data_IF_598464855251
#
_entry.id   IF_598464855251
#
_cell.length_a   1.000
_cell.length_b   1.000
_cell.length_c   1.000
_cell.angle_alpha   90.00
_cell.angle_beta   90.00
_cell.angle_gamma   90.00
#
_symmetry.space_group_name_H-M   'P 1'
#
loop_
_entity.id
_entity.type
_entity.pdbx_description
1 polymer ?
#
# COMPACT_ATOMS: atom_id res chain seq x y z
N UNK A 1 -27.22 54.46 13.46
CA UNK A 1 -26.63 55.54 13.01
C UNK A 1 -25.54 55.64 13.80
N UNK A 2 -24.58 55.80 13.09
CA UNK A 2 -23.03 56.29 13.47
C UNK A 2 -22.98 57.97 13.75
N UNK A 3 -21.55 58.03 14.65
CA UNK A 3 -21.19 59.38 14.84
C UNK A 3 -20.30 59.69 14.23
N UNK A 4 -20.29 61.25 13.86
CA UNK A 4 -19.37 61.67 13.03
C UNK A 4 -18.28 62.66 13.57
N UNK A 5 -17.17 63.31 14.08
CA UNK A 5 -16.72 64.31 14.09
C UNK A 5 -16.32 65.44 13.17
N UNK A 6 -16.89 66.72 13.33
CA UNK A 6 -17.02 67.56 12.39
C UNK A 6 -16.09 68.55 13.40
N UNK A 7 -14.94 69.07 12.47
CA UNK A 7 -13.72 70.02 12.78
C UNK A 7 -14.21 71.30 12.68
N UNK A 8 -13.80 72.77 12.85
CA UNK A 8 -13.54 73.80 12.93
C UNK A 8 -13.03 74.25 11.60
N UNK A 9 -11.82 73.05 11.11
CA UNK A 9 -11.18 73.15 9.78
C UNK A 9 -11.98 73.26 8.68
N UNK A 10 -13.33 72.38 9.30
CA UNK A 10 -14.07 71.93 7.79
C UNK A 10 -13.59 70.09 7.51
N UNK A 11 -13.05 69.70 8.44
CA UNK A 11 -13.02 68.04 8.84
C UNK A 11 -13.77 67.59 9.08
N UNK A 12 -14.08 66.09 8.56
CA UNK A 12 -14.98 65.20 9.01
C UNK A 12 -14.67 64.34 8.83
N UNK A 13 -14.36 63.56 10.74
CA UNK A 13 -13.56 62.30 11.11
C UNK A 13 -14.93 61.10 11.10
N UNK A 14 -15.49 60.37 10.21
CA UNK A 14 -16.29 59.48 10.64
C UNK A 14 -15.52 57.96 10.29
N UNK A 15 -16.14 57.26 11.24
CA UNK A 15 -15.53 55.82 11.35
C UNK A 15 -16.62 55.43 11.47
N UNK A 16 -17.34 54.43 10.82
CA UNK A 16 -18.60 53.91 10.91
C UNK A 16 -18.52 52.35 11.25
N UNK A 17 -18.64 51.08 12.27
CA UNK A 17 -18.80 49.84 12.48
C UNK A 17 -19.19 49.66 11.28
N UNK A 18 -18.71 48.38 10.30
CA UNK A 18 -19.27 47.39 9.15
C UNK A 18 -18.85 46.06 9.08
N UNK A 19 -19.56 45.32 8.63
CA UNK A 19 -18.90 44.13 8.32
C UNK A 19 -19.04 44.03 7.24
N UNK A 20 -17.91 43.35 6.35
CA UNK A 20 -18.06 43.83 5.34
C UNK A 20 -18.17 41.80 4.48
N UNK A 21 -18.69 41.13 3.47
CA UNK A 21 -18.72 40.07 3.02
C UNK A 21 -18.02 40.01 1.56
N UNK A 22 -16.95 39.45 1.09
CA UNK A 22 -16.59 39.81 -0.11
C UNK A 22 -16.36 38.02 -0.86
N UNK A 23 -16.63 37.70 -1.94
CA UNK A 23 -16.46 36.67 -2.73
C UNK A 23 -14.95 36.51 -2.69
N UNK A 24 -14.32 35.34 -2.78
CA UNK A 24 -12.65 35.01 -3.10
C UNK A 24 -12.74 33.64 -3.80
N UNK A 25 -11.76 33.64 -4.77
CA UNK A 25 -11.78 32.46 -5.80
C UNK A 25 -10.68 32.00 -4.60
N UNK A 26 -10.61 30.67 -4.43
CA UNK A 26 -10.04 30.21 -3.97
C UNK A 26 -9.26 28.99 -4.85
N UNK A 27 -8.19 28.89 -4.49
CA UNK A 27 -7.47 27.80 -5.15
C UNK A 27 -6.79 26.78 -4.47
N UNK A 28 -7.07 25.83 -4.60
CA UNK A 28 -7.19 24.42 -3.48
C UNK A 28 -6.01 23.47 -4.55
N UNK A 29 -5.17 23.83 -5.35
CA UNK A 29 -4.10 23.44 -6.05
C UNK A 29 -3.50 22.34 -4.74
N UNK A 30 -2.88 22.85 -3.47
CA UNK A 30 -2.07 22.99 -2.80
C UNK A 30 -2.67 22.49 -1.57
N UNK A 31 -4.07 21.93 -1.50
CA UNK A 31 -4.65 21.67 -0.06
C UNK A 31 -4.26 20.66 0.66
N UNK A 32 -3.39 20.24 1.67
CA UNK A 32 -3.96 21.85 2.62
C UNK A 32 -2.65 22.63 3.22
N UNK A 33 -1.80 22.72 2.28
CA UNK A 33 -1.04 23.67 2.52
C UNK A 33 -1.23 25.00 1.21
N UNK A 34 -2.42 25.17 1.59
CA UNK A 34 -2.74 26.16 0.47
C UNK A 34 -2.44 27.73 0.73
N UNK A 35 -2.38 28.54 0.57
CA UNK A 35 -2.22 30.15 0.46
C UNK A 35 -3.14 30.89 -0.64
N UNK A 36 -4.15 31.46 -0.14
CA UNK A 36 -5.08 32.57 -0.84
C UNK A 36 -5.02 33.42 -0.87
N UNK A 37 -5.44 34.35 -1.66
CA UNK A 37 -5.24 35.80 -2.52
C UNK A 37 -6.20 36.56 -2.55
N UNK A 38 -7.13 37.07 -1.32
CA UNK A 38 -8.20 37.37 -1.41
C UNK A 38 -8.24 38.78 -1.76
N UNK A 39 -9.27 39.39 -2.20
CA UNK A 39 -8.94 41.09 -2.40
C UNK A 39 -10.85 41.68 -2.02
N UNK A 40 -10.53 43.07 -1.79
CA UNK A 40 -11.31 43.85 -1.34
C UNK A 40 -11.89 44.89 -1.67
N UNK A 41 -12.52 45.61 -2.98
CA UNK A 41 -12.26 46.38 -3.63
C UNK A 41 -13.31 47.33 -3.10
N UNK A 42 -13.11 49.18 -2.43
CA UNK A 42 -13.83 49.85 -2.22
C UNK A 42 -13.75 50.78 -3.09
N UNK A 43 -14.77 51.49 -3.42
CA UNK A 43 -15.27 52.48 -4.81
C UNK A 43 -16.14 53.69 -4.83
N UNK A 44 -16.88 53.99 -5.12
CA UNK A 44 -18.24 54.99 -5.73
C UNK A 44 -18.74 54.57 -6.56
N UNK A 45 -19.51 53.92 -6.62
CA UNK A 45 -20.59 53.47 -7.51
C UNK A 45 -20.89 54.13 -8.63
N UNK A 46 -21.17 55.55 -8.31
CA UNK A 46 -21.81 56.34 -8.63
C UNK A 46 -20.91 57.67 -9.71
N UNK A 47 -20.37 58.30 -8.62
CA UNK A 47 -19.23 59.16 -8.57
C UNK A 47 -17.64 59.10 -9.28
N UNK A 48 -17.66 59.87 -10.28
CA UNK A 48 -16.38 59.98 -11.12
C UNK A 48 -15.42 60.39 -9.78
N UNK A 49 -14.06 60.66 -10.00
CA UNK A 49 -12.83 61.31 -9.80
C UNK A 49 -12.97 62.42 -9.79
N UNK A 50 -13.47 63.10 -10.33
CA UNK A 50 -13.64 64.46 -10.87
C UNK A 50 -14.66 64.77 -9.65
N UNK A 51 -15.51 63.95 -8.81
CA UNK A 51 -16.63 64.37 -7.77
C UNK A 51 -16.32 64.04 -6.33
N UNK A 52 -15.51 62.97 -6.46
CA UNK A 52 -15.27 61.85 -5.56
C UNK A 52 -14.00 61.30 -5.52
N UNK A 53 -12.87 61.98 -5.06
CA UNK A 53 -11.77 60.72 -5.06
C UNK A 53 -11.27 60.17 -3.46
N UNK A 54 -10.39 59.04 -3.78
CA UNK A 54 -9.95 58.24 -2.72
C UNK A 54 -8.88 58.30 -2.11
N UNK A 55 -8.25 58.84 -0.98
CA UNK A 55 -6.82 58.53 -0.22
C UNK A 55 -6.93 57.74 0.12
N UNK A 56 -5.93 57.12 0.35
CA UNK A 56 -5.09 56.07 1.26
C UNK A 56 -4.68 56.46 2.92
N UNK A 57 -4.86 56.50 3.75
CA UNK A 57 -4.85 56.80 4.93
C UNK A 57 -3.25 56.10 5.24
N UNK A 58 -3.13 54.45 4.97
CA UNK A 58 -1.98 53.68 5.38
C UNK A 58 -1.83 52.81 3.57
N UNK A 59 -0.76 52.08 3.44
CA UNK A 59 -0.43 51.13 2.32
C UNK A 59 -1.29 49.59 2.78
N UNK A 60 -0.94 49.68 4.44
CA UNK A 60 -1.50 48.43 4.99
C UNK A 60 -2.86 48.43 6.38
N UNK A 61 -3.64 47.52 6.10
CA UNK A 61 -4.54 47.03 6.83
C UNK A 61 -4.11 47.40 8.51
N UNK A 62 -4.75 48.15 9.09
CA UNK A 62 -4.32 47.91 10.88
C UNK A 62 -4.85 46.71 11.40
N UNK A 63 -4.21 45.64 11.74
CA UNK A 63 -4.12 44.31 12.54
C UNK A 63 -4.14 44.41 13.83
N UNK A 64 -4.05 45.72 14.50
CA UNK A 64 -3.65 45.24 16.39
C UNK A 64 -5.26 44.78 16.48
N UNK A 65 -6.58 45.36 16.51
CA UNK A 65 -7.76 44.62 16.76
C UNK A 65 -8.23 43.39 16.17
N UNK A 66 -7.12 42.93 15.45
CA UNK A 66 -7.07 40.91 14.84
C UNK A 66 -7.48 40.24 15.97
N UNK A 67 -8.52 39.23 15.70
CA UNK A 67 -8.35 38.22 16.17
C UNK A 67 -8.15 37.13 15.80
N UNK A 68 -7.31 36.50 16.01
CA UNK A 68 -7.04 35.13 15.16
C UNK A 68 -7.14 34.16 14.95
N UNK A 69 -7.66 33.75 13.27
CA UNK A 69 -8.28 32.82 13.05
C UNK A 69 -7.62 31.32 13.69
N UNK A 70 -8.02 30.37 13.93
CA UNK A 70 -7.65 28.80 14.17
C UNK A 70 -7.39 28.21 12.92
N UNK A 71 -7.92 28.38 11.46
CA UNK A 71 -7.29 27.83 10.52
C UNK A 71 -6.52 28.50 9.50
N UNK A 72 -6.61 29.97 9.82
CA UNK A 72 -6.33 30.94 8.92
C UNK A 72 -5.09 32.03 9.54
N UNK A 73 -3.87 32.06 8.93
CA UNK A 73 -3.25 33.21 9.39
C UNK A 73 -3.18 33.95 7.67
N UNK A 74 -2.80 35.14 8.35
CA UNK A 74 -3.41 36.78 7.35
C UNK A 74 -1.50 36.92 7.43
N UNK A 75 -0.85 36.74 6.05
CA UNK A 75 0.29 36.72 6.07
C UNK A 75 0.83 38.21 5.64
N UNK A 76 0.20 38.60 4.99
CA UNK A 76 0.04 40.05 4.33
C UNK A 76 -1.54 40.93 3.80
N UNK A 77 -1.41 41.97 3.79
CA UNK A 77 -2.90 42.77 4.32
C UNK A 77 -2.36 44.03 3.64
N UNK A 78 -2.10 44.14 2.11
CA UNK A 78 -1.99 45.68 1.19
C UNK A 78 -3.22 46.52 0.79
N UNK A 79 -2.79 47.59 1.08
CA UNK A 79 -3.99 48.35 -0.40
C UNK A 79 -3.00 49.05 -1.51
N UNK A 80 -3.95 48.90 -2.69
CA UNK A 80 -3.36 49.49 -3.21
C UNK A 80 -4.35 50.81 -3.81
N UNK A 81 -4.71 51.93 -4.52
CA UNK A 81 -5.08 53.03 -5.56
C UNK A 81 -5.12 52.75 -6.69
N UNK A 82 -6.19 52.15 -7.05
CA UNK A 82 -6.18 52.30 -9.04
C UNK A 82 -7.52 53.08 -9.30
N UNK A 83 -7.34 53.64 -10.49
CA UNK A 83 -8.08 54.31 -11.83
C UNK A 83 -8.73 53.26 -12.46
N UNK A 84 -9.66 53.31 -12.78
CA UNK A 84 -10.18 52.26 -13.49
C UNK A 84 -11.25 53.28 -14.52
N UNK A 85 -11.11 53.18 -16.22
CA UNK A 85 -11.91 53.71 -17.16
C UNK A 85 -12.95 52.35 -17.25
N UNK A 86 -14.15 52.65 -17.47
CA UNK A 86 -15.11 51.56 -18.17
C UNK A 86 -15.40 52.01 -19.57
N UNK A 87 -15.92 50.82 -20.66
CA UNK A 87 -16.41 51.20 -21.44
C UNK A 87 -17.65 51.62 -22.28
N UNK A 88 -18.58 51.97 -20.65
CA UNK A 88 -19.80 52.61 -20.71
C UNK A 88 -19.28 54.12 -20.81
N UNK A 89 -18.46 54.81 -20.35
CA UNK A 89 -18.46 56.35 -20.12
C UNK A 89 -16.93 56.80 -20.21
N UNK A 90 -16.70 57.63 -20.00
CA UNK A 90 -15.39 58.78 -20.39
C UNK A 90 -15.05 58.88 -19.34
N UNK A 91 -15.38 58.65 -18.23
CA UNK A 91 -15.49 59.40 -16.86
C UNK A 91 -13.99 58.38 -16.16
N UNK A 92 -13.30 58.73 -15.64
CA UNK A 92 -12.34 57.58 -14.80
C UNK A 92 -12.84 57.50 -13.16
N UNK A 93 -13.27 56.50 -12.81
CA UNK A 93 -13.91 55.94 -11.45
C UNK A 93 -12.14 55.24 -10.45
N UNK A 94 -12.21 56.24 -9.21
CA UNK A 94 -11.24 55.70 -9.00
C UNK A 94 -11.78 54.26 -7.67
N UNK A 95 -10.88 53.58 -7.04
CA UNK A 95 -11.12 52.50 -6.48
C UNK A 95 -9.56 52.40 -5.59
N UNK A 96 -10.00 51.49 -4.58
CA UNK A 96 -8.60 51.37 -3.05
C UNK A 96 -8.91 49.61 -2.97
N UNK A 97 -8.19 49.22 -3.29
CA UNK A 97 -8.54 47.51 -3.55
C UNK A 97 -7.10 46.94 -2.46
N UNK A 98 -7.58 46.19 -1.52
CA UNK A 98 -7.04 46.04 -0.03
C UNK A 98 -6.65 43.73 -0.63
N UNK A 99 -5.58 43.39 -0.82
CA UNK A 99 -5.21 42.80 -0.89
C UNK A 99 -4.94 41.61 0.35
N UNK A 100 -5.46 40.54 0.47
CA UNK A 100 -5.39 39.56 2.02
C UNK A 100 -4.79 38.42 1.55
N UNK A 101 -3.77 38.39 1.85
CA UNK A 101 -2.89 37.21 1.31
C UNK A 101 -2.64 36.02 2.53
N UNK A 102 -3.49 34.91 2.73
CA UNK A 102 -4.28 34.22 4.27
C UNK A 102 -3.31 33.10 3.66
N UNK A 103 -2.61 31.98 4.55
CA UNK A 103 -2.46 30.89 4.33
C UNK A 103 -2.96 30.16 5.42
N UNK A 104 -3.22 28.71 5.18
CA UNK A 104 -3.88 27.75 5.95
C UNK A 104 -3.19 26.98 7.13
N UNK A 105 -3.32 26.98 8.13
CA UNK A 105 -3.04 26.39 9.51
C UNK A 105 -3.07 24.53 9.14
N UNK A 106 -2.00 24.20 8.69
CA UNK A 106 -2.51 22.74 8.48
C UNK A 106 -2.32 21.52 9.52
N UNK A 107 -2.30 21.95 10.74
CA UNK A 107 -2.20 20.62 11.68
C UNK A 107 -3.36 19.99 11.77
N UNK A 108 -4.18 20.25 11.63
CA UNK A 108 -5.41 19.42 11.86
C UNK A 108 -6.11 18.88 10.36
N UNK A 109 -5.67 19.18 9.22
CA UNK A 109 -5.95 18.36 8.13
C UNK A 109 -4.40 17.52 7.87
N UNK A 110 -3.47 18.09 8.64
CA UNK A 110 -1.86 16.57 8.42
C UNK A 110 -2.54 15.34 9.21
N UNK A 111 -3.08 15.63 10.78
CA UNK A 111 -3.48 14.89 11.74
C UNK A 111 -5.02 14.07 11.06
N UNK A 112 -5.67 14.45 10.60
CA UNK A 112 -7.16 13.84 10.61
C UNK A 112 -7.12 13.00 9.17
N UNK A 113 -6.53 13.93 7.92
CA UNK A 113 -6.38 13.65 6.73
C UNK A 113 -5.02 12.51 6.43
N UNK A 114 -4.21 13.57 6.08
CA UNK A 114 -3.16 13.14 5.74
C UNK A 114 -1.97 11.93 6.48
N UNK A 115 -2.16 12.08 7.83
CA UNK A 115 -1.73 10.60 8.43
C UNK A 115 -2.66 9.85 8.26
N UNK A 116 -4.05 9.12 8.32
CA UNK A 116 -4.75 8.12 7.91
C UNK A 116 -4.40 7.46 6.64
N UNK A 117 -4.27 8.39 5.51
CA UNK A 117 -4.19 8.47 4.07
C UNK A 117 -2.86 7.40 3.83
N UNK A 118 -1.74 8.06 4.52
CA UNK A 118 -0.36 6.97 4.43
C UNK A 118 -0.58 5.99 5.11
N UNK A 119 -1.41 5.73 6.46
CA UNK A 119 -1.39 4.52 6.91
C UNK A 119 -2.20 3.70 6.48
N UNK A 120 -3.19 4.24 5.01
CA UNK A 120 -3.92 3.37 4.30
C UNK A 120 -3.22 2.63 3.55
N UNK A 121 -2.15 3.73 2.45
CA UNK A 121 -1.40 3.39 1.39
C UNK A 121 -0.28 2.42 2.14
N UNK A 122 0.37 2.67 3.40
CA UNK A 122 1.19 1.58 3.75
C UNK A 122 0.40 -0.20 4.30
N UNK A 123 -0.82 0.05 4.18
CA UNK A 123 -1.48 -1.28 4.66
C UNK A 123 -1.62 -2.18 3.40
N UNK A 124 -1.68 -1.15 2.10
CA UNK A 124 -1.49 -2.06 0.71
C UNK A 124 -0.45 -2.52 0.31
N UNK A 125 0.84 -2.43 0.97
CA UNK A 125 1.88 -3.44 1.10
C UNK A 125 1.88 -4.11 1.82
N UNK A 126 1.23 -3.97 2.81
CA UNK A 126 0.94 -5.41 4.18
C UNK A 126 -0.08 -6.50 3.42
N UNK A 127 -0.82 -6.49 2.38
CA UNK A 127 -1.36 -7.29 1.56
C UNK A 127 -0.24 -8.35 0.95
N UNK A 128 0.76 -7.58 0.50
CA UNK A 128 1.57 -8.88 0.29
C UNK A 128 3.05 -9.45 0.59
N UNK A 129 3.02 -8.38 2.35
CA UNK A 129 3.09 -9.15 3.01
C UNK A 129 2.81 -10.68 3.64
N UNK A 130 1.50 -10.94 3.85
CA UNK A 130 0.79 -12.08 4.25
C UNK A 130 0.79 -13.58 3.43
N UNK A 131 0.98 -14.10 4.58
CA UNK A 131 1.30 -15.89 3.31
C UNK A 131 0.05 -15.73 3.31
N UNK A 132 -0.20 -16.77 1.44
CA UNK A 132 -1.65 -17.04 1.17
C UNK A 132 -2.30 -18.05 1.54
N UNK A 133 -1.38 -18.64 2.62
CA UNK A 133 -2.48 -20.29 2.99
C UNK A 133 -3.46 -19.20 4.20
N UNK A 134 -3.17 -18.19 4.95
CA UNK A 134 -4.19 -17.19 5.54
C UNK A 134 -5.53 -17.22 5.54
N UNK A 135 -5.73 -16.83 3.84
CA UNK A 135 -7.45 -16.86 3.54
C UNK A 135 -7.58 -15.16 3.22
N UNK A 136 -7.25 -14.53 4.58
CA UNK A 136 -7.49 -12.86 4.95
C UNK A 136 -7.22 -11.80 3.90
N UNK A 137 -5.96 -12.31 2.64
CA UNK A 137 -5.47 -11.18 1.82
C UNK A 137 -6.75 -10.49 1.23
N UNK A 138 -7.71 -11.42 0.96
CA UNK A 138 -8.93 -10.12 0.01
C UNK A 138 -9.72 -9.58 0.81
N UNK A 139 -10.03 -9.99 2.34
CA UNK A 139 -10.34 -9.32 2.96
C UNK A 139 -10.24 -7.83 3.55
N UNK A 140 -8.62 -8.14 3.58
CA UNK A 140 -7.83 -6.88 4.06
C UNK A 140 -7.58 -5.74 3.08
N UNK A 141 -7.94 -6.79 1.53
CA UNK A 141 -7.49 -5.90 -0.12
C UNK A 141 -8.95 -5.33 0.27
N UNK A 142 -10.26 -5.78 0.45
CA UNK A 142 -11.38 -5.11 0.33
C UNK A 142 -11.51 -3.90 1.14
N UNK A 143 -10.80 -3.76 2.57
CA UNK A 143 -11.35 -3.59 3.87
C UNK A 143 -10.65 -1.76 3.14
N UNK A 144 -9.66 -2.01 2.88
CA UNK A 144 -8.33 -1.06 2.59
C UNK A 144 -9.09 -0.15 1.38
N UNK A 145 -10.13 -0.70 0.63
CA UNK A 145 -10.01 -0.10 -0.61
C UNK A 145 -11.90 0.91 -0.12
N UNK A 146 -12.91 -0.23 0.68
CA UNK A 146 -13.76 0.36 1.22
C UNK A 146 -13.36 1.52 2.33
N UNK A 147 -12.28 1.28 2.87
CA UNK A 147 -11.67 2.61 3.59
C UNK A 147 -11.21 3.92 3.20
N UNK A 148 -10.62 3.71 2.19
CA UNK A 148 -10.26 4.92 0.93
C UNK A 148 -11.68 5.53 0.32
N UNK A 149 -12.50 4.76 -0.08
CA UNK A 149 -13.65 5.24 -0.75
C UNK A 149 -14.24 6.04 0.13
N UNK A 150 -14.42 5.91 1.45
CA UNK A 150 -15.23 6.88 2.51
C UNK A 150 -14.18 8.32 2.64
N UNK A 151 -12.64 8.01 2.41
CA UNK A 151 -12.32 8.65 2.76
C UNK A 151 -11.98 9.83 1.16
N UNK A 152 -12.15 9.41 0.44
CA UNK A 152 -12.57 10.01 -1.06
C UNK A 152 -13.53 11.06 -0.62
N UNK A 153 -15.00 10.34 -0.17
CA UNK A 153 -16.18 10.84 -0.01
C UNK A 153 -16.21 11.99 1.15
N UNK A 154 -15.25 11.46 2.34
CA UNK A 154 -15.24 12.50 3.51
C UNK A 154 -14.74 14.04 2.62
N UNK A 155 -13.40 13.93 2.09
CA UNK A 155 -12.53 15.09 1.53
C UNK A 155 -13.49 15.79 0.57
N UNK A 156 -14.18 15.21 -0.61
CA UNK A 156 -15.54 15.61 -1.33
C UNK A 156 -16.28 16.91 -0.53
N UNK A 157 -16.26 16.58 0.44
CA UNK A 157 -17.56 17.33 1.51
C UNK A 157 -16.74 18.37 2.05
N UNK A 158 -15.24 18.31 2.25
CA UNK A 158 -14.48 19.48 3.00
C UNK A 158 -14.31 20.79 1.90
N UNK A 159 -13.45 19.87 0.66
CA UNK A 159 -13.27 20.97 -0.26
C UNK A 159 -14.51 21.57 -1.07
N UNK A 160 -14.44 22.64 -1.43
CA UNK A 160 -15.48 23.66 -2.20
C UNK A 160 -15.52 22.65 -3.48
N UNK A 161 -16.47 22.76 -3.88
CA UNK A 161 -16.77 21.98 -5.60
C UNK A 161 -16.11 23.23 -6.67
N UNK A 162 -14.95 22.67 -6.65
CA UNK A 162 -14.30 23.45 -7.91
C UNK A 162 -14.00 22.53 -9.38
N UNK A 163 -14.53 22.67 -10.26
CA UNK A 163 -14.73 21.86 -11.52
C UNK A 163 -13.20 22.17 -11.83
N UNK A 164 -12.32 23.45 -12.06
CA UNK A 164 -11.07 24.63 -12.37
C UNK A 164 -9.80 23.40 -12.30
N UNK A 165 -9.72 22.77 -10.97
CA UNK A 165 -8.26 22.04 -10.11
C UNK A 165 -8.48 21.06 -9.31
N UNK A 166 -7.86 19.84 -9.20
CA UNK A 166 -8.31 18.54 -8.17
C UNK A 166 -7.01 19.00 -7.40
N UNK A 167 -7.20 18.67 -6.20
CA UNK A 167 -6.50 19.07 -4.95
C UNK A 167 -5.37 18.08 -5.08
N UNK A 168 -3.97 18.47 -4.27
CA UNK A 168 -3.13 17.37 -4.86
C UNK A 168 -3.22 16.06 -3.93
N UNK A 169 -4.43 15.87 -2.87
CA UNK A 169 -4.57 14.96 -2.14
C UNK A 169 -5.91 13.99 -2.49
N UNK A 170 -6.47 14.91 -3.44
CA UNK A 170 -7.40 14.22 -4.35
C UNK A 170 -6.78 13.48 -5.52
N UNK A 171 -5.79 13.45 -5.84
CA UNK A 171 -4.92 13.07 -7.31
C UNK A 171 -4.33 12.18 -6.10
N UNK A 172 -3.60 12.13 -5.28
CA UNK A 172 -2.76 10.92 -4.41
C UNK A 172 -3.97 9.78 -4.05
N UNK A 173 -5.20 10.60 -3.78
CA UNK A 173 -5.80 9.09 -3.31
C UNK A 173 -6.87 8.40 -4.83
N UNK A 174 -6.70 8.91 -5.55
CA UNK A 174 -7.53 8.71 -6.76
C UNK A 174 -5.91 7.44 -6.93
N UNK A 175 -4.64 7.84 -7.12
CA UNK A 175 -3.88 7.18 -7.33
C UNK A 175 -3.89 6.08 -6.45
N UNK A 176 -3.68 5.55 -4.98
CA UNK A 176 -3.80 4.87 -4.51
C UNK A 176 -4.84 3.97 -4.36
N UNK A 177 -5.99 4.56 -4.29
CA UNK A 177 -7.37 3.66 -5.35
C UNK A 177 -6.73 2.95 -6.47
N UNK A 178 -6.47 3.34 -7.89
CA UNK A 178 -5.94 2.45 -8.71
C UNK A 178 -5.25 1.48 -8.22
N UNK A 179 -3.94 1.58 -7.52
CA UNK A 179 -2.95 1.08 -7.15
C UNK A 179 -3.25 -0.48 -6.06
N UNK A 180 -4.71 0.10 -5.02
CA UNK A 180 -5.76 -1.11 -4.33
C UNK A 180 -5.96 -1.54 -5.51
N UNK A 181 -7.10 -1.12 -6.02
CA UNK A 181 -7.63 -2.18 -7.13
C UNK A 181 -6.57 -3.36 -8.02
N UNK A 182 -5.70 -2.63 -8.54
CA UNK A 182 -4.82 -3.80 -8.73
C UNK A 182 -4.03 -4.74 -7.84
N UNK A 183 -3.73 -4.12 -6.61
CA UNK A 183 -3.49 -5.25 -5.51
C UNK A 183 -4.63 -6.16 -5.50
N UNK A 184 -5.59 -5.96 -5.65
CA UNK A 184 -6.96 -6.91 -5.47
C UNK A 184 -6.83 -8.03 -6.77
N UNK A 185 -6.59 -7.42 -7.89
CA UNK A 185 -6.33 -8.63 -8.97
C UNK A 185 -5.19 -9.20 -9.41
N UNK A 186 -3.85 -8.66 -8.71
CA UNK A 186 -3.05 -9.30 -8.65
C UNK A 186 -3.08 -10.67 -6.83
N UNK A 187 -3.51 -9.71 -6.19
CA UNK A 187 -3.79 -10.92 -4.91
C UNK A 187 -4.71 -12.24 -5.27
N UNK A 188 -6.04 -11.72 -6.57
CA UNK A 188 -6.43 -13.43 -6.58
C UNK A 188 -6.03 -13.88 -7.95
N UNK A 189 -5.09 -13.34 -8.58
CA UNK A 189 -4.53 -13.99 -9.54
C UNK A 189 -3.08 -14.87 -9.00
N UNK A 190 -2.65 -14.19 -7.29
CA UNK A 190 -1.39 -15.15 -6.15
C UNK A 190 -2.25 -16.89 -5.88
N UNK A 191 -3.50 -15.95 -5.55
CA UNK A 191 -4.45 -17.15 -4.74
C UNK A 191 -4.54 -18.08 -5.71
N UNK A 192 -5.35 -18.05 -7.16
CA UNK A 192 -5.21 -18.96 -8.17
C UNK A 192 -3.81 -19.62 -8.34
N UNK A 193 -2.62 -18.93 -8.61
CA UNK A 193 -1.48 -20.03 -8.48
C UNK A 193 -1.34 -20.94 -7.27
N UNK A 194 -1.41 -20.18 -5.98
CA UNK A 194 -1.23 -21.06 -4.64
C UNK A 194 -1.74 -22.26 -4.95
N UNK A 195 -3.36 -22.25 -5.42
CA UNK A 195 -4.28 -23.70 -5.08
C UNK A 195 -4.28 -23.98 -6.73
N UNK A 196 -2.96 -24.11 -7.62
CA UNK A 196 -2.69 -24.76 -8.50
C UNK A 196 -2.28 -26.38 -7.81
N UNK A 197 -3.45 -27.67 -8.66
CA UNK A 197 -3.06 -29.09 -8.28
C UNK A 197 -2.49 -29.75 -9.33
N UNK A 198 -1.27 -30.45 -9.56
CA UNK A 198 -0.71 -31.10 -10.29
C UNK A 198 -1.57 -31.66 -11.20
N UNK A 199 -2.68 -32.15 -10.97
CA UNK A 199 -3.75 -32.97 -11.63
C UNK A 199 -4.22 -31.95 -12.64
N UNK A 200 -4.14 -30.54 -12.42
CA UNK A 200 -5.21 -29.96 -13.54
C UNK A 200 -3.65 -28.91 -14.38
N UNK A 201 -2.87 -28.83 -13.98
CA UNK A 201 -1.91 -28.01 -14.41
C UNK A 201 -0.38 -28.27 -14.10
N UNK A 202 0.11 -28.83 -15.66
CA UNK A 202 1.58 -28.87 -15.09
C UNK A 202 2.36 -27.89 -15.27
N UNK A 203 3.47 -27.88 -14.69
CA UNK A 203 4.55 -27.22 -14.61
C UNK A 203 5.18 -26.50 -16.31
N UNK A 204 5.14 -25.75 -16.36
CA UNK A 204 5.84 -24.88 -18.13
C UNK A 204 7.42 -24.57 -17.26
N UNK A 205 7.87 -25.17 -18.37
CA UNK A 205 9.53 -25.12 -18.03
C UNK A 205 9.68 -23.82 -17.60
N UNK A 206 9.56 -22.85 -18.73
CA UNK A 206 10.17 -21.41 -18.58
C UNK A 206 10.14 -20.74 -17.16
N UNK A 207 8.37 -21.01 -16.57
CA UNK A 207 8.12 -20.89 -14.87
C UNK A 207 8.90 -21.49 -13.84
N UNK A 208 9.51 -22.65 -13.65
CA UNK A 208 10.66 -23.33 -13.53
C UNK A 208 11.81 -22.39 -13.04
N UNK A 209 12.30 -22.18 -14.33
CA UNK A 209 13.58 -21.48 -14.50
C UNK A 209 13.42 -20.46 -14.28
N UNK A 210 12.09 -19.32 -14.42
CA UNK A 210 12.73 -17.79 -14.07
C UNK A 210 11.99 -17.93 -12.47
N UNK A 211 11.38 -18.87 -11.81
CA UNK A 211 10.52 -18.67 -10.64
C UNK A 211 10.80 -19.33 -9.79
N UNK A 212 11.99 -20.27 -9.95
CA UNK A 212 12.69 -21.26 -9.09
C UNK A 212 14.31 -21.25 -8.75
N UNK A 213 14.42 -20.38 -10.32
CA UNK A 213 16.26 -20.31 -10.27
C UNK A 213 16.53 -18.97 -9.89
N UNK A 214 15.90 -18.45 -11.07
CA UNK A 214 16.76 -16.47 -11.53
C UNK A 214 16.25 -15.54 -10.23
N UNK A 215 14.81 -15.73 -10.04
CA UNK A 215 13.97 -14.58 -9.43
C UNK A 215 14.51 -14.63 -7.79
N UNK A 216 14.20 -15.53 -7.19
CA UNK A 216 14.86 -15.74 -5.65
C UNK A 216 16.16 -15.38 -5.11
N UNK A 217 17.15 -16.12 -6.18
CA UNK A 217 18.18 -15.26 -6.33
C UNK A 217 18.79 -13.58 -6.22
N UNK A 218 17.70 -13.67 -6.79
CA UNK A 218 17.92 -11.71 -7.13
C UNK A 218 16.59 -11.18 -5.88
N UNK A 219 16.04 -11.93 -5.30
CA UNK A 219 15.47 -11.53 -4.02
C UNK A 219 16.26 -11.85 -2.90
N UNK A 220 17.10 -12.70 -2.73
CA UNK A 220 18.00 -13.32 -1.58
C UNK A 220 16.90 -14.20 -1.07
N UNK A 221 16.00 -15.02 -1.35
CA UNK A 221 15.18 -16.10 -0.74
C UNK A 221 15.76 -17.37 -0.99
N UNK A 222 16.16 -18.15 0.26
CA UNK A 222 16.41 -19.71 0.12
C UNK A 222 15.13 -20.91 -0.02
N UNK A 223 15.26 -21.41 -1.11
CA UNK A 223 14.38 -22.54 -1.03
C UNK A 223 14.24 -23.54 0.25
N UNK A 224 13.40 -23.51 1.44
CA UNK A 224 13.84 -24.70 2.48
C UNK A 224 14.29 -26.05 1.62
N UNK A 225 15.17 -26.38 1.98
CA UNK A 225 15.40 -27.97 1.92
C UNK A 225 14.48 -28.78 2.24
N UNK A 226 13.83 -29.73 1.38
CA UNK A 226 13.11 -30.70 2.14
C UNK A 226 13.98 -31.60 3.12
N UNK A 227 13.58 -31.35 4.14
CA UNK A 227 14.11 -32.00 5.80
C UNK A 227 14.01 -33.44 5.03
N UNK A 228 15.12 -34.50 4.71
CA UNK A 228 15.66 -35.12 4.61
C UNK A 228 15.71 -35.54 5.78
N UNK A 229 14.94 -35.91 6.72
CA UNK A 229 14.90 -36.72 8.15
C UNK A 229 15.78 -37.73 7.85
N UNK A 230 16.98 -37.68 8.06
CA UNK A 230 17.82 -39.34 8.44
C UNK A 230 17.22 -40.51 8.69
N UNK A 231 16.37 -41.18 7.70
CA UNK A 231 16.06 -42.61 8.17
C UNK A 231 17.59 -43.09 9.07
N UNK A 232 17.19 -43.54 10.05
CA UNK A 232 18.42 -43.82 11.13
C UNK A 232 18.03 -45.23 10.78
N UNK A 233 19.25 -45.84 9.56
CA UNK A 233 19.47 -47.54 9.56
C UNK A 233 18.47 -48.11 11.05
N UNK A 234 17.67 -49.19 10.63
CA UNK A 234 17.05 -50.02 11.80
C UNK A 234 18.58 -50.82 12.71
N UNK A 235 18.58 -50.20 13.88
CA UNK A 235 19.52 -51.00 14.02
C UNK A 235 18.69 -52.66 14.75
N UNK A 236 19.68 -53.16 14.03
CA UNK A 236 19.28 -55.13 13.59
C UNK A 236 19.92 -55.38 14.88
N UNK A 237 19.40 -55.61 16.02
CA UNK A 237 19.91 -56.20 16.77
C UNK A 237 19.50 -57.48 16.79
N UNK A 238 20.85 -58.67 16.59
CA UNK A 238 20.29 -60.33 16.17
C UNK A 238 19.82 -60.84 17.72
N UNK A 239 18.59 -61.01 17.24
CA UNK A 239 17.97 -62.33 18.42
C UNK A 239 16.64 -61.80 19.41
N UNK A 240 15.71 -61.52 18.23
CA UNK A 240 14.50 -61.95 18.96
C UNK A 240 13.39 -62.38 18.34
N UNK A 241 12.73 -63.50 18.84
CA UNK A 241 11.89 -64.29 18.41
C UNK A 241 10.90 -63.74 17.87
N UNK A 242 9.61 -63.68 17.19
CA UNK A 242 8.92 -63.64 16.46
C UNK A 242 7.33 -63.71 17.40
N UNK A 243 6.86 -62.79 18.17
CA UNK A 243 6.10 -63.24 18.84
C UNK A 243 4.73 -62.80 17.84
N UNK A 244 3.34 -63.37 17.32
CA UNK A 244 2.62 -62.67 16.67
C UNK A 244 1.73 -62.42 17.64
N UNK A 245 1.01 -61.36 17.50
CA UNK A 245 0.88 -60.22 18.33
C UNK A 245 -1.36 -60.28 17.74
N UNK A 246 -1.83 -61.36 18.46
CA UNK A 246 -3.31 -61.52 17.84
C UNK A 246 -3.96 -60.01 18.28
N UNK A 247 -4.52 -59.49 17.70
CA UNK A 247 -5.31 -58.01 17.82
C UNK A 247 -6.73 -58.59 17.68
N UNK A 248 -7.30 -58.75 18.80
CA UNK A 248 -8.58 -58.29 19.23
C UNK A 248 -9.29 -57.36 18.95
N UNK A 249 -10.19 -57.21 17.97
CA UNK A 249 -11.28 -56.12 17.45
C UNK A 249 -11.97 -56.27 18.70
N UNK A 250 -12.17 -55.69 19.80
CA UNK A 250 -13.08 -55.08 20.28
C UNK A 250 -13.32 -53.70 20.49
N UNK A 251 -14.95 -52.77 20.04
CA UNK A 251 -15.19 -51.88 19.61
C UNK A 251 -15.76 -51.30 21.27
N UNK A 252 -15.22 -50.19 21.69
CA UNK A 252 -15.87 -49.55 22.57
C UNK A 252 -15.96 -47.54 21.89
N UNK A 253 -16.50 -47.19 22.01
CA UNK A 253 -17.31 -45.82 21.78
C UNK A 253 -16.86 -45.00 23.05
N UNK A 254 -16.06 -44.01 22.58
CA UNK A 254 -16.66 -42.85 23.88
C UNK A 254 -15.78 -41.49 23.30
N UNK A 255 -16.48 -40.49 23.28
CA UNK A 255 -16.38 -38.96 23.00
C UNK A 255 -15.48 -38.55 24.20
N UNK A 256 -14.25 -37.27 23.76
CA UNK A 256 -14.60 -36.22 24.82
C UNK A 256 -13.33 -34.88 23.65
N UNK A 257 -14.36 -34.22 23.85
CA UNK A 257 -13.62 -32.74 23.56
C UNK A 257 -12.61 -32.43 24.91
N UNK A 258 -11.51 -31.90 24.55
CA UNK A 258 -10.91 -31.00 25.44
C UNK A 258 -10.22 -30.03 24.00
N UNK A 259 -10.16 -28.54 24.47
CA UNK A 259 -9.59 -27.52 24.28
C UNK A 259 -7.86 -27.72 24.85
N UNK A 260 -7.12 -27.28 23.45
CA UNK A 260 -6.04 -26.36 24.12
C UNK A 260 -5.57 -25.72 23.39
N UNK A 261 -5.88 -24.07 23.44
CA UNK A 261 -5.32 -22.62 23.24
C UNK A 261 -3.62 -23.15 23.58
N UNK A 262 -2.96 -21.72 23.21
CA UNK A 262 -2.13 -21.01 23.32
C UNK A 262 -0.80 -21.73 23.55
N UNK A 263 0.09 -21.70 22.38
CA UNK A 263 1.57 -21.07 22.17
C UNK A 263 2.39 -20.45 21.29
N UNK A 264 1.88 -19.12 21.16
CA UNK A 264 2.86 -18.22 20.55
C UNK A 264 4.09 -17.99 21.48
N UNK A 265 5.24 -18.65 21.60
CA UNK A 265 6.24 -17.91 21.93
C UNK A 265 7.29 -18.04 21.44
N UNK A 266 7.50 -16.57 20.78
CA UNK A 266 8.89 -15.79 20.77
C UNK A 266 9.93 -16.59 20.27
N UNK A 267 10.68 -16.88 19.12
CA UNK A 267 12.12 -16.35 18.88
C UNK A 267 13.00 -15.75 17.33
N UNK A 268 12.90 -14.49 18.02
CA UNK A 268 13.99 -13.83 16.99
C UNK A 268 15.06 -13.76 17.97
N UNK A 269 15.87 -14.74 17.74
CA UNK A 269 17.65 -14.18 17.68
C UNK A 269 18.48 -15.44 17.17
N UNK A 270 19.04 -15.37 15.97
CA UNK A 270 20.68 -15.19 16.14
C UNK A 270 21.37 -15.27 14.72
N UNK A 271 21.59 -14.19 13.91
CA UNK A 271 22.29 -14.04 13.08
C UNK A 271 23.89 -14.88 13.76
N UNK A 272 24.86 -15.50 12.78
CA UNK A 272 25.92 -15.39 12.53
C UNK A 272 26.62 -14.91 11.00
N UNK A 273 27.29 -14.12 11.42
CA UNK A 273 28.32 -13.68 9.95
C UNK A 273 29.26 -14.79 9.74
N UNK A 274 29.41 -15.27 8.41
CA UNK A 274 30.44 -15.00 7.89
C UNK A 274 30.31 -15.91 6.48
N UNK A 275 30.68 -15.71 5.41
CA UNK A 275 31.84 -15.23 4.95
C UNK A 275 32.29 -15.97 3.88
N UNK A 276 32.46 -15.76 2.42
CA UNK A 276 33.37 -16.17 1.25
C UNK A 276 33.79 -17.03 1.33
N UNK A 277 33.83 -17.81 -0.11
CA UNK A 277 34.96 -18.38 -0.78
C UNK A 277 34.33 -18.69 -2.32
N UNK A 278 34.39 -18.14 -3.35
CA UNK A 278 34.37 -18.43 -4.65
C UNK A 278 35.47 -19.35 -4.77
N UNK A 279 35.41 -20.13 -5.12
CA UNK A 279 36.32 -21.28 -5.83
C UNK A 279 36.01 -21.73 -7.21
N UNK A 280 36.79 -21.39 -7.99
CA UNK A 280 36.39 -21.65 -9.48
C UNK A 280 36.82 -22.88 -10.22
N UNK A 281 36.51 -23.87 -10.84
CA UNK A 281 37.10 -24.74 -11.49
C UNK A 281 36.97 -26.64 -11.79
N UNK A 282 36.49 -26.79 -12.93
CA UNK A 282 36.82 -28.20 -13.23
C UNK A 282 35.80 -28.78 -14.38
N UNK A 283 35.81 -28.49 -15.58
CA UNK A 283 35.84 -28.70 -16.73
C UNK A 283 36.26 -30.13 -16.68
N UNK A 284 35.35 -31.15 -16.90
CA UNK A 284 35.54 -32.94 -16.95
C UNK A 284 34.75 -33.62 -18.12
N UNK A 285 35.62 -33.81 -19.19
CA UNK A 285 34.91 -34.39 -20.48
C UNK A 285 35.00 -36.01 -20.36
N UNK A 286 33.54 -36.51 -20.26
CA UNK A 286 33.45 -37.95 -20.88
C UNK A 286 34.27 -39.07 -20.89
N UNK A 287 33.52 -39.62 -20.18
CA UNK A 287 34.08 -41.47 -20.67
C UNK A 287 32.70 -42.23 -20.46
N UNK A 288 32.11 -42.68 -21.51
CA UNK A 288 31.22 -43.73 -22.18
C UNK A 288 31.85 -45.24 -21.22
N UNK A 289 31.11 -45.44 -20.50
CA UNK A 289 31.42 -47.27 -20.03
C UNK A 289 30.57 -47.92 -20.03
N UNK A 290 30.41 -49.16 -20.16
CA UNK A 290 30.07 -50.20 -21.32
C UNK A 290 28.42 -50.77 -20.55
N UNK A 291 27.14 -50.77 -21.09
CA UNK A 291 26.00 -51.36 -20.75
C UNK A 291 26.11 -52.63 -20.06
N UNK A 292 26.26 -53.02 -18.92
CA UNK A 292 26.19 -54.18 -18.41
C UNK A 292 25.08 -54.56 -18.34
N UNK A 293 24.20 -55.75 -19.38
CA UNK A 293 22.91 -56.29 -19.34
C UNK A 293 23.25 -56.97 -18.52
N UNK A 294 22.76 -56.68 -17.28
CA UNK A 294 22.45 -57.64 -16.25
C UNK A 294 21.16 -58.46 -16.10
N UNK A 295 21.11 -59.20 -16.98
CA UNK A 295 20.63 -60.37 -17.82
C UNK A 295 19.86 -61.36 -16.34
N UNK A 296 19.17 -60.58 -15.41
CA UNK A 296 18.64 -62.14 -14.34
C UNK A 296 18.03 -63.04 -14.48
N UNK A 297 18.67 -63.95 -14.79
CA UNK A 297 18.26 -65.90 -15.30
C UNK A 297 17.08 -65.60 -13.73
N UNK A 298 15.62 -65.94 -14.01
CA UNK A 298 14.59 -66.31 -13.30
C UNK A 298 15.17 -67.24 -12.78
N UNK A 299 15.43 -67.53 -11.42
CA UNK A 299 15.54 -68.79 -10.97
C UNK A 299 14.00 -68.89 -10.32
N UNK A 300 12.95 -69.45 -10.99
CA UNK A 300 11.75 -69.99 -10.69
C UNK A 300 11.45 -70.07 -8.87
N UNK A 301 11.60 -68.89 -7.87
CA UNK A 301 10.62 -69.24 -6.48
C UNK A 301 9.57 -69.45 -6.81
N UNK A 302 8.90 -70.26 -6.91
CA UNK A 302 7.52 -70.45 -6.70
C UNK A 302 6.56 -69.70 -5.63
N UNK A 303 6.60 -68.77 -5.22
CA UNK A 303 5.78 -67.77 -4.26
C UNK A 303 4.10 -68.40 -4.29
N UNK A 304 4.20 -68.59 -3.03
CA UNK A 304 2.74 -69.51 -2.72
C UNK A 304 1.92 -68.31 -3.49
N UNK A 305 0.64 -68.63 -3.91
CA UNK A 305 -0.05 -67.36 -4.43
C UNK A 305 -0.83 -66.29 -3.30
N UNK A 306 -1.15 -66.58 -2.14
CA UNK A 306 -1.20 -65.37 -0.84
C UNK A 306 0.25 -64.48 -1.07
N UNK A 307 1.56 -64.98 -0.82
CA UNK A 307 2.42 -63.90 -0.70
C UNK A 307 2.65 -62.99 -2.20
N UNK A 308 2.20 -63.45 -3.48
CA UNK A 308 2.19 -62.97 -4.39
C UNK A 308 0.77 -61.52 -4.51
N UNK A 309 0.12 -61.71 -4.25
CA UNK A 309 -1.14 -61.15 -4.06
C UNK A 309 -0.96 -60.28 -2.31
N UNK A 310 -0.02 -60.44 -1.32
CA UNK A 310 0.73 -59.67 -0.29
C UNK A 310 1.74 -58.54 -0.95
N UNK A 311 2.71 -58.85 -1.79
CA UNK A 311 3.75 -58.58 -2.96
C UNK A 311 2.85 -57.44 -3.86
N UNK A 312 2.05 -57.99 -4.52
CA UNK A 312 0.89 -57.03 -5.44
C UNK A 312 0.17 -55.82 -4.60
N UNK A 313 -0.01 -56.15 -3.54
CA UNK A 313 -0.23 -54.95 -2.70
C UNK A 313 0.07 -53.86 -2.19
N UNK A 314 1.55 -54.45 -1.51
CA UNK A 314 2.48 -53.61 -0.95
C UNK A 314 3.34 -52.71 -2.12
N UNK A 315 3.01 -53.75 -3.60
CA UNK A 315 3.08 -52.95 -4.80
C UNK A 315 2.69 -51.66 -4.94
N UNK A 316 1.53 -51.77 -4.68
CA UNK A 316 0.12 -50.83 -5.07
C UNK A 316 0.33 -49.68 -4.27
N UNK A 317 0.52 -50.07 -3.37
CA UNK A 317 0.49 -49.05 -1.59
C UNK A 317 1.96 -47.78 -1.99
N UNK A 318 2.78 -48.98 -2.32
CA UNK A 318 3.94 -47.91 -2.42
C UNK A 318 4.27 -47.39 -3.89
N UNK A 319 3.69 -47.87 -4.81
CA UNK A 319 3.36 -46.83 -6.35
C UNK A 319 2.47 -45.61 -6.24
N UNK A 320 1.33 -45.97 -5.35
CA UNK A 320 0.25 -44.72 -4.77
C UNK A 320 0.77 -43.76 -3.99
N UNK A 321 2.27 -44.12 -3.27
CA UNK A 321 2.75 -43.33 -2.02
C UNK A 321 3.73 -42.39 -2.82
N UNK A 322 4.45 -42.93 -3.58
CA UNK A 322 5.24 -42.46 -4.86
C UNK A 322 4.27 -41.05 -5.80
N UNK A 323 3.29 -41.74 -6.26
CA UNK A 323 2.51 -40.89 -6.54
C UNK A 323 1.74 -39.68 -5.83
N UNK A 324 1.46 -39.84 -4.17
CA UNK A 324 1.11 -38.78 -3.55
C UNK A 324 2.22 -37.85 -3.54
N UNK A 325 3.87 -38.35 -2.92
CA UNK A 325 4.72 -37.52 -3.04
C UNK A 325 5.42 -36.46 -3.93
N UNK A 326 5.02 -37.33 -5.09
CA UNK A 326 5.26 -36.20 -6.47
C UNK A 326 4.21 -35.07 -6.82
N UNK A 327 3.11 -35.60 -6.49
CA UNK A 327 1.96 -34.50 -6.15
C UNK A 327 2.11 -33.23 -5.20
N UNK A 328 2.46 -33.73 -3.80
CA UNK A 328 3.38 -33.16 -2.47
C UNK A 328 4.04 -31.87 -3.31
N UNK A 329 5.44 -32.41 -3.79
CA UNK A 329 6.26 -31.50 -4.32
C UNK A 329 6.00 -30.83 -5.55
N UNK A 330 4.59 -30.75 -6.52
CA UNK A 330 4.19 -29.95 -7.67
C UNK A 330 3.64 -29.38 -6.79
N UNK A 331 2.74 -29.45 -6.16
CA UNK A 331 2.11 -28.56 -5.31
C UNK A 331 2.81 -27.43 -4.20
N UNK A 332 4.12 -27.95 -3.80
CA UNK A 332 5.01 -27.28 -3.09
C UNK A 332 6.02 -26.03 -4.06
N UNK A 333 5.98 -26.51 -5.14
CA UNK A 333 6.62 -25.75 -5.91
C UNK A 333 5.87 -24.55 -6.72
N UNK A 334 4.51 -24.47 -6.54
CA UNK A 334 3.31 -23.82 -7.17
C UNK A 334 3.48 -22.61 -5.85
N UNK A 335 2.83 -23.46 -4.80
CA UNK A 335 3.02 -22.15 -3.71
C UNK A 335 4.21 -21.39 -3.24
N UNK A 336 5.71 -21.99 -3.66
CA UNK A 336 6.94 -21.11 -3.90
C UNK A 336 6.45 -20.26 -4.70
N UNK A 337 5.85 -20.73 -6.07
CA UNK A 337 5.93 -19.78 -6.87
C UNK A 337 5.27 -18.43 -6.84
N UNK A 338 3.82 -18.88 -5.75
CA UNK A 338 3.40 -17.97 -5.53
C UNK A 338 3.94 -16.58 -4.71
N UNK A 339 4.62 -17.38 -3.55
CA UNK A 339 5.38 -16.99 -2.43
C UNK A 339 6.47 -15.54 -3.22
N UNK A 340 7.25 -16.29 -4.40
CA UNK A 340 8.35 -15.45 -4.81
C UNK A 340 7.56 -13.94 -5.80
N UNK A 341 5.88 -14.77 -6.65
CA UNK A 341 5.67 -13.06 -7.31
C UNK A 341 4.68 -12.32 -6.21
N UNK A 342 4.33 -12.40 -4.58
CA UNK A 342 4.02 -11.58 -3.69
C UNK A 342 5.20 -10.96 -3.14
N UNK A 343 6.43 -11.54 -3.21
CA UNK A 343 7.80 -10.88 -2.78
C UNK A 343 8.13 -9.64 -3.69
N UNK A 344 7.94 -9.90 -5.67
CA UNK A 344 8.32 -9.17 -6.04
C UNK A 344 7.09 -7.95 -6.18
N UNK A 345 6.10 -8.18 -5.89
CA UNK A 345 4.84 -7.32 -5.81
C UNK A 345 5.26 -6.48 -4.39
N UNK A 346 5.48 -6.99 -2.84
CA UNK A 346 6.01 -6.33 -2.35
C UNK A 346 7.04 -5.12 -2.59
N UNK A 347 7.78 -6.12 -3.06
CA UNK A 347 9.17 -4.30 -3.26
C UNK A 347 8.48 -3.34 -4.46
N UNK A 348 8.11 -3.50 -5.60
CA UNK A 348 7.26 -2.98 -6.38
C UNK A 348 6.34 -1.84 -5.70
N UNK A 349 5.67 -2.06 -4.66
CA UNK A 349 4.70 -1.37 -4.63
C UNK A 349 5.13 -0.74 -2.97
N UNK A 350 6.45 -0.94 -2.43
CA UNK A 350 7.03 -0.38 -1.59
C UNK A 350 7.66 0.89 -2.35
N UNK A 351 8.18 0.71 -3.39
CA UNK A 351 8.87 1.81 -4.23
C UNK A 351 7.55 2.76 -4.61
N UNK A 352 7.04 1.92 -4.95
CA UNK A 352 5.28 3.35 -5.78
C UNK A 352 4.99 4.03 -4.58
N UNK A 353 4.37 3.35 -3.45
CA UNK A 353 4.04 4.13 -2.31
C UNK A 353 5.34 5.00 -2.21
N UNK A 354 6.16 4.82 -1.95
CA UNK A 354 7.15 6.21 -1.53
C UNK A 354 7.37 7.11 -2.58
N UNK A 355 7.34 6.97 -3.97
CA UNK A 355 7.06 7.83 -4.87
C UNK A 355 6.23 8.78 -4.85
N UNK A 356 4.90 7.81 -4.76
CA UNK A 356 3.68 8.51 -4.27
C UNK A 356 3.34 9.45 -3.25
N UNK A 357 4.07 8.57 -2.29
CA UNK A 357 4.52 9.64 -0.79
C UNK A 357 5.33 11.11 -1.41
N UNK A 358 6.51 10.62 -2.05
CA UNK A 358 7.35 11.80 -1.97
C UNK A 358 6.80 12.77 -3.46
N UNK A 359 6.13 12.28 -4.42
CA UNK A 359 5.11 13.01 -5.17
C UNK A 359 4.03 13.87 -4.37
N UNK A 360 3.82 14.06 -3.49
CA UNK A 360 2.88 14.27 -2.52
C UNK A 360 3.25 15.53 -1.91
N UNK A 361 4.43 15.43 -1.66
CA UNK A 361 5.07 16.66 0.13
C UNK A 361 6.34 17.21 -0.87
N UNK A 362 6.67 16.79 -2.41
CA UNK A 362 7.66 17.46 -2.70
C UNK A 362 7.44 19.01 -3.77
N UNK A 363 5.72 18.74 -3.99
CA UNK A 363 5.47 20.04 -4.85
C UNK A 363 5.05 21.35 -3.33
N UNK A 364 4.83 20.84 -2.65
CA UNK A 364 4.31 22.10 -2.02
C UNK A 364 5.55 22.57 -1.07
N UNK A 365 6.57 21.55 -0.61
CA UNK A 365 7.64 22.05 0.09
C UNK A 365 8.79 22.94 -1.21
N UNK A 366 8.90 22.81 -2.53
CA UNK A 366 9.28 23.26 -3.50
C UNK A 366 8.35 24.61 -3.49
N UNK A 367 7.66 24.61 -3.58
CA UNK A 367 6.70 26.12 -3.54
C UNK A 367 6.70 26.99 -2.01
N UNK A 368 7.62 26.27 -0.81
CA UNK A 368 7.79 27.00 0.30
C UNK A 368 6.49 27.05 0.96
N UNK A 369 5.62 26.42 1.06
CA UNK A 369 4.14 26.60 1.58
C UNK A 369 4.57 25.54 2.79
N UNK A 370 5.21 24.73 3.07
CA UNK A 370 5.40 23.47 4.10
C UNK A 370 6.64 24.67 4.79
#
# INVERSE_FOLDING_TARGET
MTKAHVFSTGTVHWVPPAIYKSSCSIDVTFFPFDQQNCKMKFGSWTYDKAKIDLEQMEQTVDLKDYWESGEWAIINATGTYNTKKYDCCAEIYPDVTYYFVIRRLPLFYTINLIIPCLLLSGLTVLVFYLPSDCGEKITLCISVLLSLTVFLLLITDIIPSTSLVIPLIGEYLLFTMVFVTLSIVITVFVLNVHHRSPSTHTMPHWVRVAFLGCVPRWLLMSRPLPSLEPQQPPDLKPGSSYRWLETNVDADEREEEEVEEDRWVWAAQSLPRLGVLCSHGGRHQGASGPKADARWQQGGLLLSPRIQKALEGVRYIADHLRSEDADSSVKEDWKYVAMVIDRIFLWLFIVVCFLGTVGLFLPPFLAGMI
#
